data_IF_327680935159
#
_entry.id   IF_327680935159
#
_cell.length_a   1.000
_cell.length_b   1.000
_cell.length_c   1.000
_cell.angle_alpha   90.00
_cell.angle_beta   90.00
_cell.angle_gamma   90.00
#
_symmetry.space_group_name_H-M   'P 1'
#
loop_
_entity.id
_entity.type
_entity.pdbx_description
1 polymer ?
#
# COMPACT_ATOMS: atom_id res chain seq x y z
N UNK A 1 0.45 -27.97 -35.24
CA UNK A 1 0.22 -26.56 -33.75
C UNK A 1 1.87 -26.37 -33.55
N UNK A 2 2.21 -24.75 -33.80
CA UNK A 2 3.08 -24.47 -33.76
C UNK A 2 3.12 -24.14 -32.22
N UNK A 3 4.41 -24.38 -31.67
CA UNK A 3 4.86 -24.59 -30.23
C UNK A 3 5.48 -23.13 -30.14
N UNK A 4 5.31 -21.71 -29.15
CA UNK A 4 4.67 -20.75 -29.12
C UNK A 4 6.48 -20.35 -29.95
N UNK A 5 6.42 -19.24 -31.06
CA UNK A 5 7.92 -18.61 -31.25
C UNK A 5 8.49 -18.60 -30.24
N UNK A 6 8.08 -17.78 -29.02
CA UNK A 6 8.44 -17.13 -27.80
C UNK A 6 9.26 -18.12 -27.27
N UNK A 7 8.86 -19.67 -26.95
CA UNK A 7 9.80 -20.37 -26.31
C UNK A 7 10.78 -20.80 -27.15
N UNK A 8 11.17 -20.66 -28.22
CA UNK A 8 12.14 -21.09 -29.35
C UNK A 8 13.32 -20.38 -28.92
N UNK A 9 12.80 -18.87 -28.37
CA UNK A 9 14.21 -17.75 -28.45
C UNK A 9 14.56 -17.69 -27.05
N UNK A 10 13.29 -18.23 -26.55
CA UNK A 10 14.46 -18.50 -24.89
C UNK A 10 15.37 -20.24 -24.88
N UNK A 11 15.41 -20.96 -25.78
CA UNK A 11 16.41 -21.66 -25.96
C UNK A 11 17.21 -21.41 -26.78
N UNK A 12 17.58 -20.04 -27.53
CA UNK A 12 18.36 -20.21 -28.45
C UNK A 12 19.65 -19.17 -27.90
N UNK A 13 18.56 -18.49 -26.57
CA UNK A 13 19.71 -17.80 -26.23
C UNK A 13 20.38 -18.15 -25.09
N UNK A 14 19.65 -19.15 -24.51
CA UNK A 14 20.49 -20.15 -23.45
C UNK A 14 22.12 -21.15 -24.10
N UNK A 15 21.60 -21.64 -25.58
CA UNK A 15 22.34 -22.42 -26.33
C UNK A 15 23.59 -21.78 -26.80
N UNK A 16 23.36 -20.18 -27.16
CA UNK A 16 24.80 -19.62 -27.85
C UNK A 16 25.45 -18.32 -27.27
N UNK A 17 25.78 -18.25 -26.29
CA UNK A 17 25.99 -16.98 -25.45
C UNK A 17 27.82 -17.69 -25.18
N UNK A 18 28.67 -17.41 -25.90
CA UNK A 18 29.95 -18.00 -25.12
C UNK A 18 30.48 -16.88 -24.14
N UNK A 19 31.67 -17.49 -23.13
CA UNK A 19 32.03 -16.77 -22.33
C UNK A 19 33.00 -15.75 -22.63
N UNK A 20 32.54 -14.10 -22.22
CA UNK A 20 33.43 -13.18 -22.60
C UNK A 20 32.57 -12.28 -23.04
N UNK A 21 31.01 -11.99 -23.52
CA UNK A 21 31.02 -11.06 -24.67
C UNK A 21 30.07 -9.98 -22.92
N UNK A 22 31.13 -8.64 -23.45
CA UNK A 22 30.04 -7.15 -23.03
C UNK A 22 29.30 -6.78 -23.16
N UNK A 23 28.40 -6.47 -21.99
CA UNK A 23 27.28 -5.79 -22.12
C UNK A 23 26.97 -4.30 -22.20
N UNK A 24 25.92 -4.08 -23.27
CA UNK A 24 25.88 -2.75 -23.63
C UNK A 24 24.33 -2.29 -22.87
N UNK A 25 24.58 -0.93 -22.67
CA UNK A 25 23.88 0.02 -21.54
C UNK A 25 22.76 0.21 -21.84
N UNK A 26 21.73 0.43 -22.77
CA UNK A 26 21.16 1.07 -23.25
C UNK A 26 19.78 0.40 -24.17
N UNK A 27 19.88 -1.25 -24.08
CA UNK A 27 19.25 -2.15 -24.14
C UNK A 27 18.39 -2.45 -22.79
N UNK A 28 18.55 -1.61 -22.35
CA UNK A 28 17.07 -1.80 -21.19
C UNK A 28 15.93 -1.02 -21.29
N UNK A 29 14.93 -2.11 -20.91
CA UNK A 29 13.35 -1.52 -20.52
C UNK A 29 12.98 -1.57 -19.46
N UNK A 30 13.09 -0.92 -18.60
CA UNK A 30 12.91 -1.00 -17.30
C UNK A 30 13.27 -1.76 -16.31
N UNK A 31 14.79 -2.00 -16.06
CA UNK A 31 15.94 -2.25 -15.17
C UNK A 31 15.59 -1.60 -13.80
N UNK A 32 15.26 -2.21 -12.93
CA UNK A 32 16.26 -3.52 -11.90
C UNK A 32 15.62 -4.47 -11.40
N UNK A 33 16.30 -5.49 -11.55
CA UNK A 33 15.56 -7.03 -10.19
C UNK A 33 14.86 -7.70 -11.27
N UNK A 34 15.87 -8.79 -12.10
CA UNK A 34 15.85 -10.11 -12.67
C UNK A 34 14.59 -10.30 -12.65
N UNK A 35 13.96 -10.59 -14.04
CA UNK A 35 13.18 -11.01 -14.54
C UNK A 35 12.72 -11.87 -15.61
N UNK A 36 13.94 -12.71 -15.44
CA UNK A 36 13.69 -13.53 -16.54
C UNK A 36 13.10 -15.18 -16.44
N UNK A 37 13.25 -15.19 -14.98
CA UNK A 37 12.01 -16.52 -14.53
C UNK A 37 10.85 -16.09 -13.95
N UNK A 38 10.44 -14.70 -13.63
CA UNK A 38 9.50 -15.07 -12.59
C UNK A 38 8.39 -14.15 -13.36
N UNK A 39 7.20 -15.18 -13.34
CA UNK A 39 5.61 -15.31 -13.88
C UNK A 39 4.70 -15.05 -12.91
N UNK A 40 3.38 -14.41 -13.26
CA UNK A 40 2.23 -14.29 -12.09
C UNK A 40 2.74 -13.60 -10.96
N UNK A 41 2.51 -14.33 -9.68
CA UNK A 41 2.58 -13.97 -8.51
C UNK A 41 4.06 -13.77 -7.87
N UNK A 42 4.98 -14.42 -8.87
CA UNK A 42 6.55 -13.88 -8.33
C UNK A 42 7.15 -12.61 -9.13
N UNK A 43 5.81 -11.58 -9.81
CA UNK A 43 6.41 -9.82 -10.16
C UNK A 43 6.13 -9.70 -8.58
N UNK A 44 7.43 -9.69 -7.81
CA UNK A 44 7.18 -8.62 -6.27
C UNK A 44 8.70 -8.52 -6.28
N UNK A 45 9.15 -7.39 -5.63
CA UNK A 45 10.19 -6.28 -5.10
C UNK A 45 11.19 -8.11 -4.38
N UNK A 46 12.33 -7.49 -4.34
CA UNK A 46 12.87 -8.44 -3.53
C UNK A 46 13.32 -7.68 -2.09
N UNK A 47 13.76 -8.32 -0.96
CA UNK A 47 13.12 -7.45 0.19
C UNK A 47 14.51 -6.40 0.43
N UNK A 48 15.42 -6.41 -0.02
CA UNK A 48 16.46 -5.58 -0.42
C UNK A 48 15.57 -4.15 -1.37
N UNK A 49 14.77 -4.38 -2.35
CA UNK A 49 14.48 -3.59 -3.44
C UNK A 49 13.32 -2.91 -2.34
N UNK A 50 12.49 -3.43 -1.96
CA UNK A 50 11.46 -2.92 -1.21
C UNK A 50 11.45 -2.37 0.06
N UNK A 51 12.94 -2.42 0.83
CA UNK A 51 13.16 -2.19 1.91
C UNK A 51 13.90 -0.62 1.04
N UNK A 52 14.72 -0.17 0.08
CA UNK A 52 15.35 0.68 -0.21
C UNK A 52 13.95 1.61 -0.54
N UNK A 53 12.67 1.03 -1.28
CA UNK A 53 11.43 2.04 -1.38
C UNK A 53 10.95 2.49 -0.43
N UNK A 54 10.81 1.82 1.00
CA UNK A 54 10.09 2.19 1.85
C UNK A 54 11.40 3.10 2.94
N UNK A 55 12.78 2.93 2.49
CA UNK A 55 13.00 4.13 3.15
C UNK A 55 13.29 5.65 2.39
N UNK A 56 13.02 5.31 0.88
CA UNK A 56 13.01 6.55 0.39
C UNK A 56 11.60 7.08 0.27
N UNK A 57 10.30 6.61 0.59
CA UNK A 57 9.11 6.80 0.96
C UNK A 57 9.32 7.45 2.19
N UNK A 58 9.25 7.23 3.53
CA UNK A 58 9.80 7.61 4.40
C UNK A 58 10.60 9.22 4.21
N UNK A 59 11.59 8.93 3.79
CA UNK A 59 12.60 10.44 3.80
C UNK A 59 11.50 11.40 3.07
N UNK A 60 10.80 10.85 1.91
CA UNK A 60 10.19 12.04 1.51
C UNK A 60 8.98 12.62 1.96
N UNK A 61 7.96 11.48 2.86
CA UNK A 61 6.90 12.06 3.49
C UNK A 61 7.68 12.99 4.86
N UNK A 62 8.36 12.85 5.46
CA UNK A 62 8.87 12.84 6.60
C UNK A 62 9.31 14.65 6.39
N UNK A 63 10.20 14.25 4.98
CA UNK A 63 10.70 15.94 4.46
C UNK A 63 9.55 16.69 4.33
N UNK A 64 8.35 16.40 3.49
CA UNK A 64 7.54 16.84 3.30
C UNK A 64 6.74 17.45 4.29
N UNK A 65 6.33 16.49 5.20
CA UNK A 65 5.32 16.84 6.60
C UNK A 65 6.67 18.10 7.78
N UNK A 66 7.51 17.81 7.41
CA UNK A 66 8.86 18.91 8.15
C UNK A 66 8.93 20.41 7.49
N UNK A 67 8.72 20.26 6.33
CA UNK A 67 8.76 21.59 5.23
C UNK A 67 7.84 22.67 5.79
N UNK A 68 8.29 23.60 6.18
CA UNK A 68 7.44 24.97 6.36
C UNK A 68 7.03 25.40 5.77
N UNK A 69 7.46 25.33 4.03
CA UNK A 69 6.63 25.92 2.93
C UNK A 69 5.75 24.91 2.49
N UNK A 70 5.47 23.14 2.58
CA UNK A 70 4.44 22.51 2.22
C UNK A 70 3.13 22.76 3.13
N UNK A 71 2.06 23.13 1.91
CA UNK A 71 0.86 23.71 2.53
C UNK A 71 0.36 21.73 3.21
N UNK A 72 -0.61 22.08 3.82
CA UNK A 72 -1.68 21.34 4.75
C UNK A 72 -1.99 19.98 3.92
N UNK A 73 -2.40 20.26 2.64
CA UNK A 73 -2.96 19.08 1.53
C UNK A 73 -1.96 18.52 1.07
N UNK A 74 -0.56 19.05 0.84
CA UNK A 74 0.51 18.49 0.33
C UNK A 74 0.88 17.50 1.87
N UNK A 75 0.67 17.71 2.99
CA UNK A 75 1.29 16.97 4.00
C UNK A 75 0.45 16.22 4.37
N UNK A 76 -0.99 16.59 4.40
CA UNK A 76 -1.55 15.41 4.41
C UNK A 76 -2.09 14.47 3.67
N UNK A 77 -1.68 14.56 2.40
CA UNK A 77 -1.54 13.02 0.89
C UNK A 77 -0.59 12.55 0.84
N UNK A 78 0.83 12.90 1.34
CA UNK A 78 1.90 12.41 2.14
C UNK A 78 1.82 11.38 2.77
N UNK A 79 0.96 12.30 3.88
CA UNK A 79 1.27 11.07 5.14
C UNK A 79 0.26 9.78 4.51
N UNK A 80 -0.86 10.16 3.93
CA UNK A 80 -1.93 8.94 3.55
C UNK A 80 -1.19 8.00 2.44
N UNK A 81 -0.13 8.79 1.90
CA UNK A 81 0.61 7.33 0.63
C UNK A 81 1.52 6.76 2.15
N UNK A 82 1.98 7.09 2.97
CA UNK A 82 2.78 6.26 3.72
C UNK A 82 1.88 4.79 4.19
N UNK A 83 0.54 6.00 5.00
CA UNK A 83 -0.64 4.90 4.91
C UNK A 83 -0.82 3.78 4.50
N UNK A 84 -1.57 4.30 3.16
CA UNK A 84 -1.36 3.30 1.94
C UNK A 84 -0.12 1.90 1.91
N UNK A 85 0.62 2.39 1.87
CA UNK A 85 1.86 1.53 1.58
C UNK A 85 2.10 0.46 2.29
N UNK A 86 1.93 1.27 3.72
CA UNK A 86 2.04 0.64 4.69
C UNK A 86 0.89 -0.61 5.35
N UNK A 87 -0.22 -0.27 5.01
CA UNK A 87 -1.55 -0.72 4.68
C UNK A 87 -1.75 -1.73 3.95
N UNK A 88 -0.76 -1.90 2.57
CA UNK A 88 -0.89 -2.75 1.53
C UNK A 88 0.32 -3.70 1.77
N UNK A 89 1.56 -4.14 2.76
CA UNK A 89 2.01 -4.66 2.99
C UNK A 89 1.73 -5.35 4.44
N UNK A 90 0.86 -4.65 5.78
CA UNK A 90 0.41 -5.29 7.06
C UNK A 90 -0.84 -6.09 6.74
N UNK A 91 -1.06 -5.55 5.72
CA UNK A 91 -2.91 -5.72 5.85
C UNK A 91 -3.35 -7.10 4.14
N UNK A 92 -1.91 -7.26 3.24
CA UNK A 92 -2.27 -7.91 2.16
C UNK A 92 -3.12 -7.28 1.38
N UNK A 93 -4.04 -6.28 1.25
CA UNK A 93 -5.03 -6.08 0.20
C UNK A 93 -4.47 -5.81 -0.65
N UNK A 94 -5.52 -5.50 -1.80
CA UNK A 94 -4.97 -5.15 -3.19
C UNK A 94 -5.18 -3.57 -3.29
N UNK A 95 -4.18 -2.98 -4.07
CA UNK A 95 -4.56 -1.74 -4.22
C UNK A 95 -5.93 -1.24 -5.50
N UNK A 96 -6.96 -1.50 -4.89
CA UNK A 96 -8.26 -1.09 -5.20
C UNK A 96 -8.16 0.68 -4.91
N UNK A 97 -9.63 1.23 -5.45
CA UNK A 97 -10.29 2.11 -4.80
C UNK A 97 -10.78 2.18 -3.42
N UNK A 98 -10.43 2.48 -2.43
CA UNK A 98 -10.88 2.56 -0.92
C UNK A 98 -10.37 1.82 -0.38
N UNK A 99 -8.79 1.27 -0.92
CA UNK A 99 -8.07 0.26 -0.24
C UNK A 99 -7.66 1.43 0.83
N UNK A 100 -7.37 0.64 2.62
CA UNK A 100 -7.89 -0.95 3.09
C UNK A 100 -9.07 -1.16 3.04
N UNK A 101 -10.27 0.07 3.21
CA UNK A 101 -11.65 -0.49 3.34
C UNK A 101 -12.25 0.59 4.20
N UNK A 102 -13.19 0.62 4.75
CA UNK A 102 -14.37 0.90 5.41
C UNK A 102 -14.28 0.57 7.02
N UNK A 103 -14.44 1.68 7.14
CA UNK A 103 -14.05 2.37 8.78
C UNK A 103 -14.70 0.77 9.95
N UNK A 104 -15.86 0.70 9.52
CA UNK A 104 -17.20 -0.16 9.75
C UNK A 104 -16.39 -1.48 10.04
N UNK A 105 -15.42 -2.20 8.77
CA UNK A 105 -15.10 -3.48 8.51
C UNK A 105 -13.52 -3.75 9.45
N UNK A 106 -13.46 -2.73 10.51
CA UNK A 106 -12.40 -2.60 11.75
C UNK A 106 -12.51 -2.74 12.77
N UNK A 107 -12.88 -3.87 13.28
CA UNK A 107 -12.21 -4.03 15.04
C UNK A 107 -11.01 -4.14 15.44
N UNK A 108 -10.92 -2.56 16.04
CA UNK A 108 -9.95 -2.46 17.10
C UNK A 108 -9.65 -3.26 18.05
N UNK A 109 -10.78 -3.95 18.71
CA UNK A 109 -10.92 -4.86 19.58
C UNK A 109 -10.16 -6.24 19.55
N UNK A 110 -10.84 -6.98 18.88
CA UNK A 110 -10.76 -8.15 18.33
C UNK A 110 -9.22 -8.06 17.34
N UNK A 111 -8.54 -6.98 16.67
CA UNK A 111 -7.57 -6.97 15.81
C UNK A 111 -7.93 -7.70 14.15
N UNK A 112 -9.17 -7.44 13.83
CA UNK A 112 -9.11 -7.63 12.32
C UNK A 112 -10.00 -6.75 11.54
N UNK A 113 -9.73 -6.86 10.45
CA UNK A 113 -10.48 -5.67 9.56
C UNK A 113 -10.88 -7.47 8.64
N UNK A 114 -12.41 -7.02 7.84
CA UNK A 114 -13.00 -7.79 7.05
C UNK A 114 -12.50 -6.91 5.34
N UNK A 115 -12.01 -7.14 4.57
CA UNK A 115 -11.68 -6.98 3.53
C UNK A 115 -11.83 -7.77 1.95
N UNK A 116 -12.39 -6.34 1.49
CA UNK A 116 -12.75 -7.06 0.31
C UNK A 116 -12.17 -6.70 -0.87
N UNK A 117 -11.63 -7.89 -2.14
CA UNK A 117 -10.71 -7.82 -3.00
C UNK A 117 -10.67 -7.06 -4.30
N UNK A 118 -12.25 -6.67 -4.40
CA UNK A 118 -12.84 -6.38 -5.82
C UNK A 118 -13.65 -5.33 -5.12
N UNK A 119 -14.13 -4.34 -6.04
CA UNK A 119 -15.38 -3.03 -5.70
C UNK A 119 -16.41 -3.40 -4.82
N UNK A 120 -16.10 -2.38 -3.46
CA UNK A 120 -17.43 -2.61 -2.78
C UNK A 120 -18.61 -2.83 -3.53
N UNK A 121 -19.50 -3.92 -2.90
CA UNK A 121 -20.83 -4.46 -3.93
C UNK A 121 -20.85 -5.57 -5.20
N UNK A 122 -19.76 -5.97 -5.44
CA UNK A 122 -19.14 -6.60 -6.44
C UNK A 122 -19.76 -7.95 -6.40
N UNK A 123 -18.73 -8.68 -5.14
CA UNK A 123 -18.95 -9.94 -4.45
C UNK A 123 -19.59 -10.25 -3.07
N UNK A 124 -20.24 -10.55 -2.33
CA UNK A 124 -20.49 -10.27 -1.28
C UNK A 124 -19.74 -11.22 -0.23
N UNK A 125 -18.40 -11.70 -0.62
CA UNK A 125 -17.18 -12.65 -0.01
C UNK A 125 -16.39 -11.91 -0.14
N UNK A 126 -15.70 -11.59 1.33
CA UNK A 126 -14.36 -10.67 1.71
C UNK A 126 -13.73 -11.80 3.14
N UNK A 127 -12.49 -11.36 3.53
CA UNK A 127 -11.62 -12.51 4.15
C UNK A 127 -11.95 -11.40 5.06
N UNK A 128 -11.51 -12.08 6.55
CA UNK A 128 -10.95 -11.21 8.24
C UNK A 128 -9.07 -11.37 7.91
N UNK A 129 -8.68 -10.21 8.05
CA UNK A 129 -7.54 -10.14 7.91
C UNK A 129 -7.07 -9.12 9.36
N UNK A 130 -6.35 -10.45 10.34
CA UNK A 130 -5.02 -9.69 11.13
C UNK A 130 -4.56 -8.79 11.21
N UNK A 131 -4.49 -7.37 12.09
CA UNK A 131 -4.09 -6.34 12.11
C UNK A 131 -2.79 -6.75 13.54
N UNK A 132 -1.76 -6.42 12.90
CA UNK A 132 -0.38 -6.45 14.10
C UNK A 132 -0.38 -4.61 14.45
N UNK A 133 0.35 -4.76 15.74
CA UNK A 133 0.05 -3.72 17.25
C UNK A 133 0.82 -2.41 15.99
N UNK A 134 1.90 -2.67 15.11
CA UNK A 134 2.60 -1.61 14.27
C UNK A 134 1.62 -0.73 13.59
N UNK A 135 0.92 -1.87 12.87
CA UNK A 135 -0.37 -1.25 11.76
C UNK A 135 -1.38 -0.06 12.48
N UNK A 136 -1.98 -0.55 13.80
CA UNK A 136 -2.80 0.27 14.46
C UNK A 136 -2.14 1.38 14.94
N UNK A 137 -1.14 1.46 15.56
CA UNK A 137 -0.22 2.58 16.26
C UNK A 137 -0.36 3.60 14.91
N UNK A 138 -0.04 3.23 13.77
CA UNK A 138 0.06 4.64 12.48
C UNK A 138 -1.43 4.61 12.42
N UNK A 139 -2.56 4.33 12.18
CA UNK A 139 -3.44 4.46 11.44
C UNK A 139 -4.17 4.81 12.41
N UNK A 140 -4.28 4.82 13.95
CA UNK A 140 -4.61 5.94 15.53
C UNK A 140 -4.43 7.13 15.11
N UNK A 141 -3.07 7.48 14.90
CA UNK A 141 -1.88 8.60 14.95
C UNK A 141 -2.16 8.82 13.49
N UNK A 142 -2.60 8.43 11.74
CA UNK A 142 -3.37 8.87 10.79
C UNK A 142 -4.65 9.26 11.30
N UNK A 143 -5.53 8.92 11.82
CA UNK A 143 -6.83 9.32 11.89
C UNK A 143 -6.82 10.84 12.71
N UNK A 144 -5.99 10.57 13.85
CA UNK A 144 -6.01 11.67 14.70
C UNK A 144 -5.10 12.56 13.95
N UNK A 145 -4.10 12.90 12.67
CA UNK A 145 -3.16 13.90 12.30
C UNK A 145 -4.87 14.47 10.92
N UNK A 146 -5.21 13.58 10.36
CA UNK A 146 -6.65 14.18 9.35
C UNK A 146 -7.48 15.04 9.90
N UNK A 147 -7.83 14.50 11.16
CA UNK A 147 -9.02 15.12 12.17
C UNK A 147 -8.76 16.48 12.32
N UNK A 148 -7.01 16.76 13.30
CA UNK A 148 -7.18 17.93 13.00
C UNK A 148 -6.13 18.46 12.09
N UNK A 149 -5.84 18.21 10.77
CA UNK A 149 -5.70 18.79 9.39
C UNK A 149 -7.09 19.61 9.02
N UNK A 150 -8.45 18.58 9.22
CA UNK A 150 -9.62 19.00 8.45
C UNK A 150 -9.83 20.26 9.56
N UNK A 151 -9.66 19.75 10.37
CA UNK A 151 -10.37 20.93 11.36
C UNK A 151 -9.90 22.41 11.67
N UNK A 152 -8.41 22.44 11.89
CA UNK A 152 -7.26 23.18 11.10
C UNK A 152 -7.39 23.88 9.75
N UNK A 153 -7.87 23.00 8.77
CA UNK A 153 -8.23 24.05 7.50
C UNK A 153 -9.87 25.09 7.38
N UNK A 154 -10.57 24.84 8.52
CA UNK A 154 -11.38 25.45 9.02
C UNK A 154 -12.96 25.49 8.15
N UNK A 155 -12.79 24.59 6.74
CA UNK A 155 -13.69 24.57 5.96
C UNK A 155 -14.58 23.65 6.25
N UNK A 156 -16.01 24.48 6.50
CA UNK A 156 -17.31 23.21 7.06
C UNK A 156 -17.66 22.45 6.68
N UNK A 157 -17.62 22.16 4.64
CA UNK A 157 -18.05 21.26 3.83
C UNK A 157 -17.13 20.01 3.94
N UNK A 158 -15.81 20.59 4.25
CA UNK A 158 -14.85 19.10 4.29
C UNK A 158 -14.72 18.60 5.99
N UNK A 159 -15.37 19.55 6.98
CA UNK A 159 -15.42 18.98 8.49
C UNK A 159 -17.06 17.88 8.19
N UNK A 160 -18.13 18.44 7.32
CA UNK A 160 -19.01 17.51 7.13
C UNK A 160 -19.12 16.46 6.05
N UNK A 161 -18.11 16.11 5.10
CA UNK A 161 -17.70 15.16 4.07
C UNK A 161 -16.53 14.28 5.55
N UNK A 162 -15.76 14.78 6.53
CA UNK A 162 -15.10 13.89 7.02
C UNK A 162 -16.09 13.13 7.90
N UNK A 163 -17.04 14.02 9.03
CA UNK A 163 -18.03 13.41 9.46
C UNK A 163 -18.83 12.04 8.65
N UNK A 164 -19.36 12.05 7.49
CA UNK A 164 -20.12 11.09 7.10
C UNK A 164 -19.04 10.03 6.23
N UNK A 165 -17.73 10.15 6.38
CA UNK A 165 -16.68 9.78 5.66
C UNK A 165 -16.18 7.86 6.11
N UNK A 166 -16.92 7.01 5.64
CA UNK A 166 -16.86 5.61 5.77
C UNK A 166 -15.08 5.45 5.66
N UNK A 167 -14.70 5.91 4.73
CA UNK A 167 -13.14 5.33 4.06
C UNK A 167 -12.13 5.29 5.30
N UNK A 168 -11.21 4.36 5.91
CA UNK A 168 -9.80 4.34 6.03
C UNK A 168 -8.80 5.15 5.88
N UNK A 169 -8.82 5.50 4.89
CA UNK A 169 -7.81 6.73 3.96
C UNK A 169 -8.69 7.20 3.13
N UNK A 170 -7.99 8.66 3.55
CA UNK A 170 -8.67 9.79 2.90
C UNK A 170 -7.21 10.38 2.28
N UNK A 171 -7.59 11.37 0.90
CA UNK A 171 -7.31 12.07 0.93
C UNK A 171 -7.51 13.42 -0.01
N UNK A 172 -7.02 14.59 0.48
CA UNK A 172 -7.73 15.89 -0.12
C UNK A 172 -7.10 16.04 -2.24
N UNK A 173 -8.12 16.43 -2.50
CA UNK A 173 -8.16 16.76 -4.27
C UNK A 173 -8.61 17.97 -4.69
N UNK A 174 -7.81 18.45 -5.35
CA UNK A 174 -8.50 19.77 -6.16
C UNK A 174 -8.24 19.69 -7.47
N UNK A 175 -9.04 19.85 -8.34
CA UNK A 175 -9.34 19.81 -9.70
C UNK A 175 -8.08 20.01 -10.25
N UNK A 176 -7.23 20.81 -9.74
CA UNK A 176 -5.88 21.67 -10.55
C UNK A 176 -4.56 20.83 -9.91
N UNK A 177 -4.99 20.61 -8.81
CA UNK A 177 -3.84 19.51 -8.34
C UNK A 177 -3.15 18.07 -9.64
N UNK A 178 -3.96 17.71 -9.94
CA UNK A 178 -4.28 17.02 -11.23
C UNK A 178 -3.65 17.27 -12.66
N UNK A 179 -3.54 18.85 -12.32
CA UNK A 179 -2.92 19.10 -14.13
C UNK A 179 -1.40 19.83 -13.91
N UNK A 180 -1.42 20.30 -12.37
CA UNK A 180 0.07 21.32 -12.56
C UNK A 180 1.05 21.11 -11.07
N UNK A 181 2.43 20.80 -11.88
CA UNK A 181 3.44 20.71 -10.65
C UNK A 181 3.10 22.60 -10.42
N UNK A 182 2.97 22.73 -9.56
CA UNK A 182 3.31 24.16 -8.25
C UNK A 182 2.07 24.34 -7.42
N UNK A 183 2.74 24.66 -6.10
CA UNK A 183 2.37 25.80 -5.04
C UNK A 183 1.08 26.34 -5.70
N UNK A 184 -0.27 25.62 -5.35
CA UNK A 184 -1.73 26.22 -5.82
C UNK A 184 -1.86 26.94 -4.73
N UNK A 185 -1.72 28.72 -4.78
CA UNK A 185 -2.49 29.25 -3.53
C UNK A 185 -3.84 28.56 -3.05
N UNK A 186 -3.33 28.87 -1.54
CA UNK A 186 -4.65 28.11 -0.48
C UNK A 186 -6.17 28.91 -1.17
N UNK A 187 -5.64 30.46 -1.14
CA UNK A 187 -7.19 30.69 -1.92
C UNK A 187 -7.87 30.71 -2.84
N UNK A 188 -6.72 29.98 -3.92
CA UNK A 188 -7.68 29.69 -5.11
C UNK A 188 -8.14 27.82 -5.05
N UNK A 189 -7.36 27.48 -4.31
CA UNK A 189 -8.32 25.75 -3.65
C UNK A 189 -9.58 25.63 -3.06
N UNK A 190 -9.42 26.58 -1.75
CA UNK A 190 -10.52 26.14 -0.76
C UNK A 190 -12.04 26.23 -1.60
N UNK A 191 -12.31 26.67 -2.35
CA UNK A 191 -13.84 26.18 -2.77
C UNK A 191 -14.08 25.14 -3.57
N UNK A 192 -12.65 24.20 -4.18
CA UNK A 192 -12.91 23.33 -5.07
C UNK A 192 -12.05 22.02 -4.30
N UNK A 193 -11.80 22.23 -3.47
CA UNK A 193 -11.21 20.69 -2.65
C UNK A 193 -11.94 20.15 -2.10
N UNK A 194 -11.80 18.38 -2.26
CA UNK A 194 -12.83 17.56 -1.89
C UNK A 194 -12.01 16.64 -1.17
N UNK A 195 -13.04 15.93 -0.34
CA UNK A 195 -12.10 14.90 0.42
C UNK A 195 -12.55 13.67 -0.69
N UNK A 196 -11.54 12.68 -0.88
CA UNK A 196 -11.49 11.83 -1.75
C UNK A 196 -11.00 10.24 -1.04
N UNK A 197 -11.69 8.83 -0.90
CA UNK A 197 -10.88 8.03 -0.68
C UNK A 197 -9.89 7.36 -1.27
N UNK A 198 -8.91 7.08 -0.85
CA UNK A 198 -7.39 7.38 -1.49
C UNK A 198 -7.54 5.55 -2.96
N UNK A 199 -6.82 6.01 -3.90
CA UNK A 199 -6.32 4.79 -4.95
C UNK A 199 -5.59 4.63 -5.38
N UNK A 200 -5.43 3.59 -6.15
CA UNK A 200 -3.79 3.28 -6.85
C UNK A 200 -4.01 4.17 -8.05
N UNK A 201 -4.61 5.22 -8.63
CA UNK A 201 -4.38 5.89 -9.80
C UNK A 201 -3.93 7.20 -9.04
N UNK A 202 -4.18 7.48 -7.94
CA UNK A 202 -3.72 8.66 -6.66
C UNK A 202 -2.50 8.20 -6.69
N UNK A 203 -2.22 7.50 -6.10
CA UNK A 203 -0.49 7.10 -5.88
C UNK A 203 0.00 6.84 -6.86
N UNK A 204 -0.27 6.47 -7.88
CA UNK A 204 0.70 6.59 -9.04
C UNK A 204 0.89 8.12 -9.73
N UNK A 205 -0.42 8.66 -10.18
CA UNK A 205 -0.37 10.13 -10.28
C UNK A 205 0.82 10.81 -9.65
N UNK A 206 0.34 10.77 -8.30
CA UNK A 206 1.67 11.30 -7.17
C UNK A 206 2.84 11.38 -7.49
N UNK A 207 3.16 9.80 -7.81
CA UNK A 207 4.44 9.51 -7.42
C UNK A 207 5.25 9.72 -9.05
N UNK A 208 4.02 9.56 -9.99
CA UNK A 208 4.92 9.16 -11.34
C UNK A 208 6.25 9.50 -11.63
N UNK A 209 6.67 11.00 -11.05
CA UNK A 209 8.13 11.34 -11.28
C UNK A 209 9.29 10.82 -10.13
N UNK A 210 8.31 10.13 -9.29
CA UNK A 210 9.70 9.52 -8.21
C UNK A 210 9.58 7.93 -8.71
N UNK A 211 8.55 7.26 -8.81
CA UNK A 211 9.03 6.38 -9.02
C UNK A 211 7.31 5.64 -9.84
N UNK A 212 7.80 4.34 -11.26
CA UNK A 212 6.73 4.00 -11.35
C UNK A 212 6.63 2.33 -10.72
N UNK A 213 5.40 2.72 -10.50
CA UNK A 213 5.10 1.24 -9.30
C UNK A 213 4.54 0.16 -9.56
N UNK A 214 4.36 -1.12 -10.28
CA UNK A 214 3.76 -2.05 -10.23
C UNK A 214 2.82 -2.20 -9.26
N UNK A 215 1.66 -1.54 -9.64
CA UNK A 215 0.25 -1.49 -8.29
C UNK A 215 0.25 -3.10 -7.70
N UNK A 216 0.16 -4.46 -8.41
CA UNK A 216 0.13 -5.56 -7.39
C UNK A 216 1.19 -5.81 -6.58
N UNK A 217 2.48 -5.11 -6.67
CA UNK A 217 3.95 -6.24 -6.41
C UNK A 217 3.62 -5.97 -4.55
N UNK A 218 2.90 -4.78 -4.13
CA UNK A 218 3.10 -5.71 -2.63
C UNK A 218 2.15 -6.74 -1.92
N UNK A 219 1.12 -6.88 -2.81
CA UNK A 219 0.35 -8.63 -2.82
C UNK A 219 1.17 -9.73 -2.99
N UNK A 220 2.02 -9.17 -4.17
CA UNK A 220 2.89 -10.53 -4.51
C UNK A 220 4.24 -10.68 -3.52
N UNK A 221 4.42 -9.60 -2.90
CA UNK A 221 5.65 -9.41 -2.35
C UNK A 221 4.88 -9.96 -1.10
N UNK A 222 4.17 -9.58 0.05
CA UNK A 222 3.21 -10.30 1.06
C UNK A 222 3.48 -11.98 0.60
N UNK A 223 2.66 -12.17 -0.04
CA UNK A 223 2.28 -13.34 -0.59
C UNK A 223 3.68 -14.29 -0.85
N UNK A 224 5.13 -14.27 -1.19
CA UNK A 224 6.13 -14.66 -1.24
C UNK A 224 6.71 -14.83 -0.15
N UNK A 225 6.79 -13.42 0.81
CA UNK A 225 7.52 -13.30 2.17
C UNK A 225 7.36 -13.53 3.64
N UNK A 226 5.68 -13.31 3.67
CA UNK A 226 5.18 -14.41 4.71
C UNK A 226 5.45 -16.18 4.89
N UNK A 227 6.02 -16.18 5.57
CA UNK A 227 6.34 -18.14 6.20
C UNK A 227 5.19 -18.61 6.73
N UNK A 228 4.16 -18.29 5.78
CA UNK A 228 3.25 -18.95 6.42
C UNK A 228 2.51 -20.70 6.32
N UNK A 229 1.61 -21.27 6.71
CA UNK A 229 1.30 -22.72 6.75
C UNK A 229 0.33 -22.59 5.38
N UNK A 230 0.15 -23.36 4.68
CA UNK A 230 -0.31 -23.65 3.56
C UNK A 230 -1.84 -23.28 3.34
N UNK A 231 -2.55 -23.69 4.35
CA UNK A 231 -4.03 -23.65 4.87
C UNK A 231 -4.40 -21.80 5.43
N UNK A 232 -3.13 -21.56 6.08
CA UNK A 232 -3.48 -20.10 6.37
C UNK A 232 -2.87 -19.09 5.22
N UNK A 233 -1.57 -19.67 4.53
CA UNK A 233 -2.15 -19.08 3.37
C UNK A 233 -2.55 -18.77 2.12
N UNK A 234 -3.22 -19.60 1.83
CA UNK A 234 -4.84 -19.91 1.04
C UNK A 234 -5.81 -19.30 1.56
N UNK A 235 -6.05 -19.29 2.73
CA UNK A 235 -7.29 -18.11 3.44
C UNK A 235 -7.07 -17.05 3.34
N UNK A 236 -5.66 -16.56 3.45
CA UNK A 236 -5.33 -15.04 3.68
C UNK A 236 -5.54 -14.58 2.34
N UNK A 237 -5.11 -15.49 1.29
CA UNK A 237 -5.19 -14.43 -0.24
C UNK A 237 -6.13 -15.39 -1.14
N UNK A 238 -7.18 -16.03 -0.46
CA UNK A 238 -8.66 -16.50 -0.70
C UNK A 238 -9.43 -15.56 -1.75
N UNK A 239 -10.13 -15.75 -2.92
CA UNK A 239 -11.08 -15.11 -3.30
C UNK A 239 -12.60 -14.79 -3.62
N UNK A 240 -13.11 -16.42 -2.96
CA UNK A 240 -14.51 -17.09 -2.11
C UNK A 240 -14.31 -17.52 -0.76
N UNK A 241 -15.57 -17.60 -0.77
CA UNK A 241 -15.63 -18.78 0.28
C UNK A 241 -15.06 -20.12 0.24
N UNK A 242 -14.68 -20.46 -0.82
CA UNK A 242 -14.47 -22.27 -1.05
C UNK A 242 -13.24 -22.34 -0.40
N UNK A 243 -12.21 -21.24 -1.01
CA UNK A 243 -10.51 -21.32 -0.75
C UNK A 243 -10.68 -20.29 0.51
N UNK A 244 -11.85 -19.89 1.62
CA UNK A 244 -11.11 -19.73 2.71
C UNK A 244 -11.26 -20.96 3.58
N UNK A 245 -10.40 -21.25 4.64
CA UNK A 245 -9.89 -22.27 5.21
C UNK A 245 -10.99 -22.37 6.72
N UNK A 246 -11.66 -21.62 6.78
CA UNK A 246 -12.77 -21.42 8.17
C UNK A 246 -14.36 -22.20 7.77
N UNK A 247 -14.13 -22.94 6.99
CA UNK A 247 -15.27 -23.65 6.56
C UNK A 247 -16.11 -24.99 7.39
N UNK A 248 -17.08 -25.81 7.43
CA UNK A 248 -17.42 -26.64 8.28
C UNK A 248 -16.11 -27.68 8.58
N UNK A 249 -15.49 -27.94 7.18
CA UNK A 249 -14.77 -29.11 7.72
C UNK A 249 -13.67 -28.62 7.60
N UNK A 250 -13.17 -27.20 7.85
CA UNK A 250 -11.47 -27.06 8.15
C UNK A 250 -11.27 -27.17 9.60
N UNK A 251 -9.97 -27.78 10.19
CA UNK A 251 -9.78 -27.56 10.93
C UNK A 251 -8.88 -26.16 11.63
N UNK A 252 -8.86 -25.02 10.88
CA UNK A 252 -7.74 -24.24 11.15
C UNK A 252 -8.63 -23.44 12.45
N UNK A 253 -7.67 -23.37 13.38
CA UNK A 253 -7.83 -22.23 14.36
C UNK A 253 -8.05 -20.72 14.13
N UNK A 254 -9.25 -20.08 14.35
CA UNK A 254 -8.85 -18.06 14.39
C UNK A 254 -7.94 -17.96 14.88
N UNK A 255 -7.44 -18.71 16.31
CA UNK A 255 -6.30 -18.43 17.09
C UNK A 255 -4.86 -18.13 16.35
N UNK A 256 -5.04 -19.58 15.63
CA UNK A 256 -3.33 -19.99 15.09
C UNK A 256 -3.10 -19.25 13.71
N UNK A 257 -4.15 -19.01 12.74
CA UNK A 257 -4.70 -18.25 11.59
C UNK A 257 -4.16 -16.61 12.30
N UNK A 258 -5.04 -15.62 13.24
CA UNK A 258 -4.43 -14.37 13.76
C UNK A 258 -2.43 -14.59 14.13
N UNK A 259 -2.59 -15.23 14.91
CA UNK A 259 -1.06 -15.18 15.26
C UNK A 259 -0.14 -15.58 14.88
N UNK A 260 -0.48 -16.45 13.90
CA UNK A 260 0.96 -16.46 12.84
C UNK A 260 1.01 -15.69 11.74
N UNK A 261 -0.10 -15.08 11.39
CA UNK A 261 0.00 -13.59 10.52
C UNK A 261 0.42 -12.59 10.95
N UNK A 262 -0.01 -12.01 12.51
CA UNK A 262 0.64 -11.41 13.07
C UNK A 262 2.52 -11.18 13.38
N UNK A 263 2.77 -12.82 13.91
CA UNK A 263 3.96 -12.83 13.71
C UNK A 263 4.64 -12.74 12.34
N UNK A 264 4.41 -13.23 11.02
CA UNK A 264 5.25 -13.29 9.97
C UNK A 264 5.01 -11.86 9.55
N UNK A 265 3.88 -11.18 9.51
CA UNK A 265 3.77 -9.82 9.32
C UNK A 265 4.60 -8.62 9.96
N UNK A 266 5.20 -9.20 11.40
CA UNK A 266 6.00 -8.43 12.33
C UNK A 266 7.38 -8.83 11.78
N UNK A 267 7.69 -9.83 11.85
CA UNK A 267 8.53 -10.08 10.89
C UNK A 267 9.66 -9.53 9.96
N UNK A 268 8.21 -9.38 8.83
CA UNK A 268 8.52 -8.89 7.20
C UNK A 268 9.06 -7.29 7.59
N UNK A 269 7.89 -7.02 8.74
CA UNK A 269 8.46 -5.49 9.20
C UNK A 269 9.54 -5.00 9.20
N UNK A 270 10.38 -6.06 10.16
CA UNK A 270 11.52 -5.88 10.82
C UNK A 270 12.54 -5.64 9.73
N UNK A 271 12.14 -6.98 8.53
CA UNK A 271 12.96 -7.26 7.44
C UNK A 271 13.39 -5.71 6.70
N UNK A 272 12.11 -5.75 6.39
CA UNK A 272 11.90 -4.22 5.51
C UNK A 272 12.82 -3.16 6.03
N UNK A 273 13.23 -3.20 8.03
CA UNK A 273 13.46 -1.70 8.39
C UNK A 273 12.79 -0.56 8.00
N UNK A 274 11.20 -0.82 7.89
CA UNK A 274 10.36 0.55 8.11
C UNK A 274 10.79 0.96 9.46
N UNK A 275 10.98 2.23 9.31
CA UNK A 275 10.96 3.36 10.08
C UNK A 275 9.32 3.66 10.93
N UNK A 276 9.45 4.07 11.85
CA UNK A 276 8.45 4.90 12.56
C UNK A 276 8.12 6.12 12.27
N UNK A 277 7.57 6.46 11.31
CA UNK A 277 7.20 7.94 11.32
C UNK A 277 6.27 8.74 12.69
N UNK A 278 7.62 9.49 13.35
CA UNK A 278 7.27 9.45 14.83
C UNK A 278 6.80 11.48 14.58
N UNK A 279 5.55 11.14 15.04
CA UNK A 279 5.09 13.10 14.27
C UNK A 279 4.77 14.11 15.39
N UNK A 280 4.79 13.48 16.40
CA UNK A 280 4.09 13.85 17.84
C UNK A 280 5.51 14.28 18.50
N UNK A 281 6.35 14.00 18.53
CA UNK A 281 7.85 14.46 19.55
C UNK A 281 8.47 15.41 18.92
N UNK A 282 7.92 16.49 18.13
CA UNK A 282 8.72 17.24 17.21
C UNK A 282 7.87 19.01 18.09
N UNK A 283 6.34 18.48 18.25
CA UNK A 283 5.60 19.51 18.82
C UNK A 283 6.07 19.74 20.54
N UNK A 284 6.99 18.72 20.66
CA UNK A 284 7.04 18.95 22.34
C UNK A 284 8.74 20.09 22.19
N UNK A 285 9.08 20.19 21.61
CA UNK A 285 10.42 21.09 21.55
C UNK A 285 10.10 22.46 21.40
N UNK A 286 9.11 22.74 20.86
CA UNK A 286 8.56 24.35 20.38
C UNK A 286 7.52 24.90 21.37
N UNK A 287 7.27 24.67 22.85
CA UNK A 287 6.70 25.36 23.61
C UNK A 287 7.71 24.96 25.01
#
# INVERSE_FOLDING_TARGET
EEINRHFKRYIDCVINRKKGDLWIKEQQPGYIFDREQRIGSQRCWTIKAATQFFKNLYAYVQTTLTNDEANRIEKLNAYSIWMWHLSLICLTVRPTMGMPGLIKNYDSKSKFIYIHDKKIGSRQEGRLVPVVGYWQKHFDAYREYIDKTITALGMKYLQEQWKKNEFMLCILIHPQLTSKKHSVDFIEIADNLTLAPMSAAFVTHYLKETVQIYKNWPRHFSKNHLELSSDIHNTLYAHDSIAMGFGHTSSLSPFHYKTEIQQQVEVLLKKLEILELDLFTQEKSRD
#
